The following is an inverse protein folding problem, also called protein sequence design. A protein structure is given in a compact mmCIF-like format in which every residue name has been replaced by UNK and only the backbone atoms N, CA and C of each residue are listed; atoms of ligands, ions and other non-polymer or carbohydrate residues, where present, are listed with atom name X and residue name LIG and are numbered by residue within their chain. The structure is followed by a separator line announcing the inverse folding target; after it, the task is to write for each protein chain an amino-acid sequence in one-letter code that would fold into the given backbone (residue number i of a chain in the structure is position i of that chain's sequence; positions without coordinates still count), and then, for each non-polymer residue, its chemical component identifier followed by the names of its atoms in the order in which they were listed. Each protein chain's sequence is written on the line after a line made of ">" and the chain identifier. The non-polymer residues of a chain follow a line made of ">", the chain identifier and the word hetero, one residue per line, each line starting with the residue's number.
data_IF_749739347738
#
_entry.id   IF_749739347738
#
_cell.length_a   1.000
_cell.length_b   1.000
_cell.length_c   1.000
_cell.angle_alpha   90.00
_cell.angle_beta   90.00
_cell.angle_gamma   90.00
#
_symmetry.space_group_name_H-M   'P 1'
#
loop_
_entity.id
_entity.type
_entity.pdbx_description
1 polymer ?
#
# COMPACT_ATOMS: atom_id res chain seq x y z
N UNK A 1 -13.09 -20.97 -12.24
CA UNK A 1 -12.73 -19.33 -11.93
C UNK A 1 -13.96 -18.98 -11.87
N UNK A 2 -15.22 -19.26 -12.05
CA UNK A 2 -16.12 -18.36 -12.27
C UNK A 2 -16.78 -18.67 -10.52
N UNK A 3 -16.26 -19.36 -9.54
CA UNK A 3 -16.74 -19.50 -8.25
C UNK A 3 -15.87 -18.29 -7.50
N UNK A 4 -14.72 -17.56 -7.85
CA UNK A 4 -13.74 -16.82 -6.99
C UNK A 4 -14.26 -15.72 -6.99
N UNK A 5 -15.42 -14.98 -8.42
CA UNK A 5 -15.51 -14.09 -8.66
C UNK A 5 -16.79 -13.36 -7.68
N UNK A 6 -17.43 -14.36 -7.78
CA UNK A 6 -18.72 -14.31 -7.10
C UNK A 6 -18.38 -14.13 -5.61
N UNK A 7 -17.34 -14.90 -4.63
CA UNK A 7 -17.66 -14.73 -3.78
C UNK A 7 -16.70 -13.25 -2.84
N UNK A 8 -16.21 -12.66 -4.05
CA UNK A 8 -15.03 -11.23 -4.20
C UNK A 8 -16.22 -10.28 -4.49
N UNK A 9 -17.12 -10.19 -5.08
CA UNK A 9 -18.21 -9.47 -5.12
C UNK A 9 -18.89 -10.33 -4.05
N UNK A 10 -19.55 -10.36 -3.30
CA UNK A 10 -20.19 -10.47 -2.04
C UNK A 10 -19.57 -9.45 -0.69
N UNK A 11 -18.30 -10.44 -1.15
CA UNK A 11 -17.40 -8.89 0.06
C UNK A 11 -17.40 -7.73 0.12
N UNK A 12 -17.17 -7.25 -1.24
CA UNK A 12 -17.45 -5.83 -1.57
C UNK A 12 -18.90 -5.20 -0.94
N UNK A 13 -19.48 -5.97 -1.77
CA UNK A 13 -21.68 -5.31 -1.44
C UNK A 13 -21.79 -5.82 0.20
N UNK A 14 -21.22 -6.65 0.68
CA UNK A 14 -21.25 -6.89 2.30
C UNK A 14 -20.92 -5.58 2.59
N UNK A 15 -19.02 -5.14 2.52
CA UNK A 15 -18.96 -4.07 3.40
C UNK A 15 -19.56 -2.55 3.00
N UNK A 16 -20.18 -2.82 2.16
CA UNK A 16 -20.85 -1.68 1.17
C UNK A 16 -22.19 -1.15 2.31
N UNK A 17 -22.58 -1.92 2.33
CA UNK A 17 -24.56 -2.45 3.56
C UNK A 17 -23.92 -2.47 5.00
N UNK A 18 -22.68 -2.23 5.34
CA UNK A 18 -22.02 -2.02 6.58
C UNK A 18 -21.42 -0.63 6.94
N UNK A 19 -21.36 0.00 6.20
CA UNK A 19 -21.05 1.52 6.10
C UNK A 19 -22.35 2.32 6.12
N UNK A 20 -23.62 1.98 7.02
CA UNK A 20 -24.74 2.74 6.77
C UNK A 20 -24.38 3.99 8.04
N UNK A 21 -24.36 4.54 8.18
CA UNK A 21 -24.39 5.63 8.83
C UNK A 21 -24.15 7.30 8.84
N UNK A 22 -22.62 7.59 8.14
CA UNK A 22 -22.12 8.81 8.11
C UNK A 22 -21.34 8.74 6.76
N UNK A 23 -20.78 7.88 5.96
CA UNK A 23 -20.31 8.00 4.79
C UNK A 23 -21.18 8.17 3.35
N UNK A 24 -21.01 9.68 3.07
CA UNK A 24 -21.95 9.91 1.21
C UNK A 24 -21.10 8.97 0.55
N UNK A 25 -21.77 8.16 -0.02
CA UNK A 25 -20.99 7.34 -1.41
C UNK A 25 -19.98 8.24 -2.10
N UNK A 26 -19.30 7.55 -2.29
CA UNK A 26 -17.97 8.16 -3.28
C UNK A 26 -18.46 8.29 -4.79
N UNK A 27 -19.13 9.50 -4.97
CA UNK A 27 -19.84 9.89 -6.30
C UNK A 27 -18.79 9.48 -7.20
N UNK A 28 -18.86 8.71 -7.77
CA UNK A 28 -18.51 7.62 -9.49
C UNK A 28 -17.92 6.02 -8.91
N UNK A 29 -17.72 5.90 -7.88
CA UNK A 29 -17.43 4.37 -7.52
C UNK A 29 -18.57 3.48 -8.10
N UNK A 30 -20.15 3.82 -7.45
CA UNK A 30 -20.99 2.57 -8.07
C UNK A 30 -21.78 3.96 -8.91
N UNK A 31 -22.31 3.10 -10.50
CA UNK A 31 -23.11 3.28 -11.15
C UNK A 31 -24.07 2.88 -11.25
N UNK A 32 -25.55 2.94 -11.52
CA UNK A 32 -26.39 2.19 -11.46
C UNK A 32 -26.36 2.04 -13.10
N UNK A 33 -27.08 0.89 -13.82
CA UNK A 33 -26.96 0.50 -14.83
C UNK A 33 -28.71 0.89 -15.41
N UNK A 34 -29.22 0.77 -16.69
CA UNK A 34 -30.47 1.28 -16.69
C UNK A 34 -31.66 0.45 -16.53
N UNK A 35 -31.02 -0.94 -16.52
CA UNK A 35 -32.16 -1.81 -15.51
C UNK A 35 -32.12 -2.01 -14.25
N UNK A 36 -31.12 -1.41 -13.19
CA UNK A 36 -31.37 -0.35 -12.01
C UNK A 36 -30.29 -2.02 -11.58
N UNK A 37 -29.33 -2.18 -12.05
CA UNK A 37 -28.35 -3.18 -11.36
C UNK A 37 -27.16 -2.36 -11.00
N UNK A 38 -26.53 -2.27 -9.75
CA UNK A 38 -25.29 -1.90 -9.26
C UNK A 38 -24.18 -2.48 -9.69
N UNK A 39 -23.77 -1.00 -10.67
CA UNK A 39 -22.32 -2.00 -11.60
C UNK A 39 -20.98 -0.76 -10.56
N UNK A 40 -20.32 -2.02 -9.89
CA UNK A 40 -18.87 -1.25 -10.02
C UNK A 40 -18.64 -0.38 -10.84
N UNK A 41 -18.15 0.98 -10.83
CA UNK A 41 -17.31 1.69 -12.01
C UNK A 41 -15.76 1.71 -11.78
N UNK A 42 -15.09 1.87 -12.41
CA UNK A 42 -13.88 1.77 -12.75
C UNK A 42 -12.89 2.53 -12.61
N UNK A 43 -13.21 3.36 -11.63
CA UNK A 43 -12.89 4.68 -11.06
C UNK A 43 -11.49 4.86 -11.55
N UNK A 44 -10.33 3.60 -11.99
CA UNK A 44 -8.91 3.99 -11.87
C UNK A 44 -8.31 3.08 -13.31
N UNK A 45 -9.54 3.19 -14.02
CA UNK A 45 -9.27 2.87 -15.47
C UNK A 45 -8.57 3.33 -15.81
N UNK A 46 -7.52 3.17 -16.77
CA UNK A 46 -6.46 3.28 -17.42
C UNK A 46 -4.98 3.84 -16.92
N UNK A 47 -5.33 3.69 -15.44
CA UNK A 47 -3.81 3.96 -14.54
C UNK A 47 -3.55 2.75 -14.46
N UNK A 48 -1.88 3.09 -14.27
CA UNK A 48 -0.79 2.42 -13.81
C UNK A 48 -0.20 2.15 -12.75
N UNK A 49 -0.84 1.30 -11.89
CA UNK A 49 -0.59 1.12 -10.11
C UNK A 49 0.67 0.37 -10.13
N UNK A 50 1.71 0.58 -9.66
CA UNK A 50 2.94 -0.34 -8.98
C UNK A 50 2.85 -0.48 -7.57
N UNK A 51 2.91 -1.81 -6.82
CA UNK A 51 2.71 -1.98 -5.89
C UNK A 51 3.89 -2.53 -5.04
N UNK A 52 4.63 -2.55 -4.82
CA UNK A 52 5.75 -3.18 -3.94
C UNK A 52 5.67 -3.20 -2.14
N UNK A 53 6.07 -4.71 -2.64
CA UNK A 53 5.53 -5.73 -1.12
C UNK A 53 7.46 -5.25 -0.76
N UNK A 54 6.96 -4.81 0.68
CA UNK A 54 8.37 -4.41 1.62
C UNK A 54 9.12 -5.93 1.61
N UNK A 55 10.17 -5.69 1.62
CA UNK A 55 11.41 -6.82 2.08
C UNK A 55 11.36 -8.07 1.76
N UNK A 56 11.80 -9.44 1.66
CA UNK A 56 11.28 -10.39 1.22
C UNK A 56 12.45 -11.67 2.24
N UNK A 57 12.04 -12.89 1.75
CA UNK A 57 12.67 -14.30 2.70
C UNK A 57 13.98 -14.32 3.33
N UNK A 58 15.07 -13.37 2.20
CA UNK A 58 16.50 -13.36 2.83
C UNK A 58 17.18 -11.83 2.61
N UNK A 59 17.72 -11.41 3.33
CA UNK A 59 18.17 -9.84 3.19
C UNK A 59 19.05 -9.96 2.49
N UNK A 60 19.64 -8.98 1.78
CA UNK A 60 21.06 -8.78 1.21
C UNK A 60 21.19 -7.66 1.49
N UNK A 61 22.84 -8.18 2.07
CA UNK A 61 23.08 -6.88 2.83
C UNK A 61 24.45 -6.27 2.34
N UNK A 62 24.62 -6.71 0.35
CA UNK A 62 25.18 -5.98 -0.16
C UNK A 62 25.21 -4.53 -0.41
N UNK A 63 25.77 -3.95 -1.06
CA UNK A 63 25.66 -1.98 -0.79
C UNK A 63 24.70 -1.63 -1.96
N UNK A 64 24.03 -0.75 -1.73
CA UNK A 64 23.46 0.14 -2.83
C UNK A 64 23.41 1.44 -2.52
N UNK A 65 23.51 2.75 -3.62
CA UNK A 65 23.30 3.92 -3.45
C UNK A 65 21.90 4.45 -3.06
N UNK A 66 21.99 5.17 -1.86
CA UNK A 66 20.75 5.44 -1.49
C UNK A 66 19.67 6.65 -2.14
N UNK A 67 20.62 7.26 -3.23
CA UNK A 67 20.13 8.32 -4.20
C UNK A 67 20.85 7.71 -5.07
N UNK A 68 20.32 8.46 -6.51
CA UNK A 68 21.31 8.50 -7.76
C UNK A 68 22.41 9.10 -7.82
N UNK A 69 22.63 10.24 -7.43
CA UNK A 69 23.75 10.94 -7.47
C UNK A 69 24.93 11.06 -5.55
N UNK A 70 24.71 9.77 -4.92
CA UNK A 70 24.81 9.91 -3.22
C UNK A 70 26.13 8.89 -3.48
N UNK A 71 26.95 9.59 -2.56
CA UNK A 71 28.27 8.34 -2.09
C UNK A 71 27.60 7.61 -0.77
N UNK A 72 26.74 7.91 -0.18
CA UNK A 72 25.81 7.31 0.72
C UNK A 72 25.57 5.95 -0.15
N UNK A 73 25.49 4.71 0.84
CA UNK A 73 25.53 3.27 0.72
C UNK A 73 24.68 2.81 1.68
N UNK A 74 23.11 1.49 1.47
CA UNK A 74 22.14 1.29 2.48
C UNK A 74 22.69 -0.57 1.99
N UNK A 75 22.03 -1.29 2.56
CA UNK A 75 21.69 -2.66 2.58
C UNK A 75 20.86 -2.47 1.20
N UNK A 76 21.08 -3.33 0.33
CA UNK A 76 19.74 -3.49 -0.57
C UNK A 76 18.87 -3.83 -0.25
N UNK A 77 18.61 -4.83 0.43
CA UNK A 77 17.16 -4.81 1.44
C UNK A 77 17.22 -5.94 2.63
N UNK A 78 17.40 -5.02 3.84
CA UNK A 78 16.53 -5.32 4.80
C UNK A 78 15.95 -6.25 5.23
N UNK A 79 15.96 -7.35 6.20
CA UNK A 79 15.27 -8.54 6.79
C UNK A 79 13.57 -8.22 6.94
N UNK A 80 13.45 -6.37 7.50
CA UNK A 80 12.37 -6.32 8.08
C UNK A 80 12.20 -6.26 9.67
N UNK A 81 10.52 -6.46 10.22
CA UNK A 81 10.50 -7.07 11.36
C UNK A 81 9.81 -7.96 11.64
N UNK A 82 9.59 -8.67 12.92
CA UNK A 82 8.27 -9.36 12.67
C UNK A 82 7.16 -9.43 13.89
N UNK A 83 6.61 -9.86 13.87
CA UNK A 83 4.99 -9.78 15.01
C UNK A 83 5.61 -10.21 16.07
N UNK A 84 5.48 -9.41 17.51
CA UNK A 84 5.73 -9.26 19.05
C UNK A 84 5.14 -10.89 19.38
N UNK A 85 4.06 -11.12 19.11
CA UNK A 85 3.43 -12.76 19.54
C UNK A 85 3.21 -13.51 18.29
N UNK A 86 2.81 -12.91 17.18
CA UNK A 86 2.74 -14.31 15.76
C UNK A 86 3.94 -14.92 15.56
N UNK A 87 4.95 -13.66 15.35
CA UNK A 87 6.24 -14.20 14.82
C UNK A 87 6.37 -14.10 13.53
N UNK A 88 5.22 -13.60 12.98
CA UNK A 88 5.18 -13.38 11.32
C UNK A 88 5.96 -12.64 11.05
N UNK A 89 6.72 -12.73 10.01
CA UNK A 89 7.75 -11.93 9.39
C UNK A 89 6.93 -10.93 8.43
N UNK A 90 7.43 -9.50 8.66
CA UNK A 90 6.60 -8.18 8.02
C UNK A 90 6.41 -8.63 6.76
N UNK A 91 8.13 -8.80 6.15
CA UNK A 91 7.79 -9.30 4.31
C UNK A 91 6.46 -10.79 3.73
N UNK A 92 5.76 -11.23 4.68
CA UNK A 92 4.41 -12.19 4.67
C UNK A 92 3.35 -11.39 4.24
N UNK A 93 2.93 -10.40 6.18
CA UNK A 93 2.07 -9.13 5.83
C UNK A 93 2.20 -8.74 4.80
N UNK A 94 3.31 -8.04 4.40
CA UNK A 94 3.54 -6.73 3.05
C UNK A 94 2.95 -7.61 2.29
N UNK A 95 3.21 -8.80 1.62
CA UNK A 95 2.40 -9.71 0.83
C UNK A 95 1.38 -10.02 0.17
N UNK A 96 0.82 -10.38 1.76
CA UNK A 96 -0.88 -10.80 1.87
C UNK A 96 -1.17 -9.22 1.40
N UNK A 97 -1.32 -8.40 2.32
CA UNK A 97 -1.69 -6.94 1.97
C UNK A 97 -1.78 -6.49 0.50
N UNK A 98 -0.56 -6.36 -0.14
CA UNK A 98 -0.40 -6.34 -1.50
C UNK A 98 -1.18 -6.83 -2.69
N UNK A 99 -1.29 -8.16 -2.59
CA UNK A 99 -2.06 -9.59 -2.77
C UNK A 99 -3.80 -8.64 -2.71
N UNK A 100 -4.20 -8.93 -1.86
CA UNK A 100 -5.46 -8.21 -1.59
C UNK A 100 -5.64 -7.11 -2.71
N UNK A 101 -4.43 -5.60 -2.27
CA UNK A 101 -4.70 -4.53 -3.04
C UNK A 101 -4.68 -4.76 -4.62
N UNK A 102 -3.95 -5.66 -5.18
CA UNK A 102 -3.51 -6.15 -6.33
C UNK A 102 -5.17 -6.33 -7.01
N UNK A 103 -5.51 -7.44 -6.77
CA UNK A 103 -6.98 -7.79 -7.05
C UNK A 103 -7.82 -6.78 -6.84
N UNK A 104 -8.55 -5.88 -5.87
CA UNK A 104 -9.14 -4.83 -5.98
C UNK A 104 -9.00 -3.85 -6.56
N UNK A 105 -7.90 -3.34 -6.95
CA UNK A 105 -7.33 -2.74 -7.73
C UNK A 105 -7.50 -2.95 -9.15
N UNK A 106 -7.08 -4.24 -9.55
CA UNK A 106 -7.39 -5.14 -10.77
C UNK A 106 -9.03 -4.62 -11.09
N UNK A 107 -10.09 -4.88 -10.29
CA UNK A 107 -11.31 -5.18 -10.44
C UNK A 107 -11.94 -3.82 -10.45
N UNK A 108 -11.16 -2.68 -10.00
CA UNK A 108 -11.81 -1.55 -10.39
C UNK A 108 -11.04 -0.81 -11.84
N UNK A 109 -10.45 -1.54 -12.29
CA UNK A 109 -10.25 -1.22 -13.37
C UNK A 109 -8.76 -0.96 -14.20
N UNK A 110 -8.07 -0.55 -12.97
CA UNK A 110 -6.26 -0.17 -12.97
C UNK A 110 -5.38 -1.38 -13.78
N UNK A 111 -4.46 -0.95 -14.37
CA UNK A 111 -3.46 -2.05 -14.59
C UNK A 111 -2.50 -2.27 -13.41
N UNK A 112 -2.13 -2.94 -13.03
CA UNK A 112 -1.53 -3.36 -11.65
C UNK A 112 0.16 -4.21 -11.92
N UNK A 113 1.81 -3.51 -11.62
CA UNK A 113 2.09 -4.46 -11.60
C UNK A 113 2.89 -4.63 -10.28
N UNK A 114 3.67 -6.01 -9.77
CA UNK A 114 4.06 -5.93 -8.13
C UNK A 114 5.32 -6.23 -8.71
N UNK A 115 6.21 -5.75 -8.08
CA UNK A 115 7.60 -6.16 -7.54
C UNK A 115 7.96 -7.29 -7.06
N UNK A 116 7.14 -8.17 -6.49
CA UNK A 116 7.49 -9.68 -6.82
C UNK A 116 5.52 -10.19 -6.25
N UNK A 117 5.22 -11.23 -6.13
CA UNK A 117 4.16 -12.29 -5.60
C UNK A 117 4.45 -13.47 -5.26
N UNK A 118 5.68 -13.46 -4.45
CA UNK A 118 6.35 -14.52 -3.64
C UNK A 118 7.30 -14.27 -2.83
N UNK A 119 7.48 -15.14 -2.02
CA UNK A 119 9.07 -14.16 -0.87
C UNK A 119 9.87 -14.40 -1.15
N UNK A 120 10.49 -15.75 -1.87
CA UNK A 120 11.17 -16.18 -2.46
C UNK A 120 12.08 -15.46 -3.53
N UNK A 121 12.66 -14.25 -3.14
CA UNK A 121 13.17 -13.23 -4.45
C UNK A 121 14.15 -12.62 -4.35
N UNK A 122 15.28 -12.44 -4.23
CA UNK A 122 16.40 -11.16 -4.48
C UNK A 122 16.54 -9.86 -5.77
N UNK A 123 15.71 -9.48 -5.35
CA UNK A 123 15.36 -7.94 -5.85
C UNK A 123 15.60 -6.86 -4.24
N UNK A 124 16.69 -5.94 -5.10
CA UNK A 124 17.15 -4.58 -4.29
C UNK A 124 16.13 -3.00 -4.68
N UNK A 125 16.25 -2.76 -3.35
CA UNK A 125 15.31 -1.50 -3.57
C UNK A 125 15.80 -0.23 -4.47
N UNK A 126 16.92 -0.72 -5.30
CA UNK A 126 17.17 0.51 -6.57
C UNK A 126 16.18 -0.64 -7.86
N UNK A 127 16.06 -1.69 -7.89
CA UNK A 127 15.49 -2.82 -8.85
C UNK A 127 14.62 -2.63 -8.68
N UNK A 128 13.51 -2.57 -7.74
CA UNK A 128 11.95 -2.15 -7.34
C UNK A 128 11.75 -0.69 -7.79
N UNK A 129 12.32 0.32 -8.00
CA UNK A 129 12.24 1.60 -8.18
C UNK A 129 12.17 1.54 -9.75
N UNK A 130 13.31 1.17 -10.00
CA UNK A 130 13.54 1.26 -11.81
C UNK A 130 12.38 0.19 -12.45
N UNK A 131 11.99 -0.61 -11.89
CA UNK A 131 11.27 -1.70 -12.83
C UNK A 131 10.10 -0.64 -12.48
N UNK A 132 9.58 -0.27 -11.47
CA UNK A 132 8.63 0.77 -11.70
C UNK A 132 8.21 2.49 -12.65
N UNK A 133 9.47 2.58 -12.37
CA UNK A 133 9.71 3.78 -13.26
C UNK A 133 9.68 3.56 -14.94
N UNK A 134 10.74 2.34 -15.32
CA UNK A 134 10.57 2.18 -16.61
C UNK A 134 9.28 1.12 -17.22
N UNK A 135 8.19 0.64 -16.55
CA UNK A 135 7.08 0.41 -16.69
C UNK A 135 5.80 1.63 -16.94
N UNK A 136 6.32 2.81 -16.78
CA UNK A 136 5.43 4.30 -16.67
C UNK A 136 4.56 4.25 -15.59
N UNK A 137 4.88 3.62 -14.30
CA UNK A 137 3.93 3.71 -13.50
C UNK A 137 3.24 4.78 -13.05
N UNK A 138 1.66 5.43 -13.07
CA UNK A 138 1.37 7.07 -12.64
C UNK A 138 1.60 6.84 -11.04
N UNK A 139 1.52 5.75 -10.11
CA UNK A 139 1.85 6.10 -8.52
C UNK A 139 2.69 4.35 -8.64
N UNK A 140 2.95 4.56 -7.34
CA UNK A 140 4.04 3.72 -6.63
C UNK A 140 3.84 3.64 -4.49
N UNK A 141 3.02 2.27 -4.76
CA UNK A 141 2.78 2.35 -3.34
C UNK A 141 3.92 0.81 -2.38
N UNK A 142 4.41 1.30 -1.91
CA UNK A 142 5.76 -0.10 -1.06
C UNK A 142 4.51 -0.41 -0.11
N UNK A 143 4.28 -1.37 0.44
CA UNK A 143 3.82 -1.58 1.39
C UNK A 143 4.44 -2.40 2.51
N UNK A 144 4.95 -1.91 3.75
CA UNK A 144 5.21 -2.23 4.69
C UNK A 144 4.56 -2.47 6.69
N UNK A 145 4.98 -2.82 7.21
CA UNK A 145 4.63 -2.78 8.92
C UNK A 145 6.16 -2.47 9.52
N UNK A 146 5.90 -1.33 10.19
CA UNK A 146 6.75 -0.97 11.19
C UNK A 146 7.32 -1.58 12.65
N UNK A 147 7.99 -1.10 13.02
CA UNK A 147 8.61 -2.00 14.28
C UNK A 147 9.74 -0.85 15.22
N UNK A 148 9.51 -0.96 16.21
CA UNK A 148 9.89 -0.06 17.66
C UNK A 148 9.93 -0.57 18.42
N UNK A 149 11.39 -0.24 19.53
CA UNK A 149 11.59 -0.82 20.58
C UNK A 149 10.60 -0.62 21.94
N UNK A 150 9.76 0.46 21.90
CA UNK A 150 9.10 0.87 22.31
C UNK A 150 7.27 0.29 22.06
N UNK A 151 7.36 -0.63 22.41
CA UNK A 151 5.82 -1.65 21.74
C UNK A 151 4.63 -0.99 22.81
N UNK A 152 4.16 0.34 22.91
CA UNK A 152 3.65 0.98 23.46
C UNK A 152 3.07 1.74 21.95
N UNK A 153 4.21 2.32 20.99
CA UNK A 153 3.97 2.52 19.79
C UNK A 153 3.27 2.39 18.68
N UNK A 154 2.14 2.92 18.35
CA UNK A 154 1.47 2.52 17.40
C UNK A 154 0.56 3.29 16.19
N UNK A 155 -0.13 2.57 15.28
CA UNK A 155 -0.77 3.53 14.25
C UNK A 155 0.03 3.46 12.85
N UNK A 156 -0.94 3.84 11.87
CA UNK A 156 -0.17 3.68 10.12
C UNK A 156 0.22 5.16 10.13
N UNK A 157 1.65 5.21 9.32
CA UNK A 157 2.41 6.02 8.92
C UNK A 157 2.20 6.12 7.23
N UNK A 158 2.38 7.28 6.67
CA UNK A 158 2.41 7.57 5.14
C UNK A 158 4.85 8.03 5.66
N UNK A 159 5.74 7.56 4.44
CA UNK A 159 6.70 8.32 4.58
C UNK A 159 6.90 8.16 3.03
N UNK A 160 7.38 9.80 2.33
CA UNK A 160 7.93 10.29 0.83
C UNK A 160 9.13 10.36 1.15
N UNK A 161 9.59 10.87 -0.15
CA UNK A 161 10.81 11.53 -0.49
C UNK A 161 10.71 13.13 -0.12
N UNK A 162 11.72 13.46 0.21
CA UNK A 162 11.70 14.81 1.28
C UNK A 162 11.96 15.89 0.17
N UNK A 163 12.13 15.68 -0.58
CA UNK A 163 12.95 17.14 -1.81
C UNK A 163 12.54 16.14 -3.06
N UNK A 164 12.57 17.01 -4.17
CA UNK A 164 12.98 16.68 -5.88
C UNK A 164 11.73 16.70 -5.94
N UNK A 165 11.83 16.25 -7.74
CA UNK A 165 11.25 15.95 -8.47
C UNK A 165 9.74 14.26 -7.76
N UNK A 166 8.38 14.77 -7.82
CA UNK A 166 7.10 13.89 -7.28
C UNK A 166 7.50 14.49 -5.82
N UNK A 167 8.05 15.15 -5.09
CA UNK A 167 7.78 15.16 -3.64
C UNK A 167 6.60 15.38 -3.10
N UNK A 168 5.82 16.72 -3.36
CA UNK A 168 4.65 16.98 -3.04
C UNK A 168 3.60 16.15 -3.97
N UNK A 169 4.06 15.43 -4.97
CA UNK A 169 2.82 14.95 -5.33
C UNK A 169 2.43 13.73 -4.72
N UNK A 170 3.66 12.87 -4.04
CA UNK A 170 3.78 11.81 -3.37
C UNK A 170 3.27 11.78 -1.44
N UNK A 171 3.53 13.20 -1.60
CA UNK A 171 3.12 13.93 -0.53
C UNK A 171 1.59 14.35 -0.38
N UNK A 172 1.08 14.30 -1.43
CA UNK A 172 -0.59 14.40 -1.41
C UNK A 172 -1.10 13.49 -1.71
N UNK A 173 -0.18 12.42 -2.44
CA UNK A 173 -1.03 11.37 -2.06
C UNK A 173 -0.78 10.38 -0.89
N UNK A 174 0.29 10.92 -0.16
CA UNK A 174 0.09 10.16 1.35
C UNK A 174 -0.57 10.76 2.38
N UNK A 175 -1.16 11.85 1.96
CA UNK A 175 -2.27 12.52 2.68
C UNK A 175 -3.81 11.89 2.67
N UNK A 176 -3.76 11.68 1.31
CA UNK A 176 -5.20 11.23 0.66
C UNK A 176 -5.06 9.36 1.29
N UNK A 177 -3.86 8.84 1.46
CA UNK A 177 -4.11 7.41 2.10
C UNK A 177 -4.17 7.59 2.93
N UNK A 178 -3.41 7.92 4.08
CA UNK A 178 -3.38 8.47 5.61
C UNK A 178 -4.66 8.31 5.88
N UNK A 179 -5.56 9.26 4.98
CA UNK A 179 -6.65 9.87 5.72
C UNK A 179 -7.99 8.63 5.46
N UNK A 180 -7.84 7.79 4.29
CA UNK A 180 -8.33 6.66 3.73
C UNK A 180 -8.30 5.89 4.63
N UNK A 181 -7.11 5.74 5.07
CA UNK A 181 -6.60 3.99 5.82
C UNK A 181 -7.57 4.68 7.57
N UNK A 182 -7.54 6.00 7.96
CA UNK A 182 -7.60 6.04 9.54
C UNK A 182 -9.30 5.95 9.05
N UNK A 183 -10.15 6.68 8.22
CA UNK A 183 -11.47 6.77 7.96
C UNK A 183 -12.26 5.37 7.74
N UNK A 184 -11.76 4.31 6.84
CA UNK A 184 -12.01 3.22 6.37
C UNK A 184 -12.11 2.08 6.94
N UNK A 185 -10.07 1.70 7.09
CA UNK A 185 -9.95 0.47 8.27
C UNK A 185 -10.34 0.76 9.84
N UNK A 186 -10.48 1.67 10.02
CA UNK A 186 -10.31 2.09 11.85
C UNK A 186 -8.70 2.30 12.42
N UNK A 187 -7.77 2.56 11.30
CA UNK A 187 -6.32 2.24 12.25
C UNK A 187 -6.39 3.63 12.40
N UNK A 188 -5.30 3.42 13.86
CA UNK A 188 -4.61 4.82 14.64
C UNK A 188 -4.17 5.10 13.23
N UNK A 189 -3.56 6.53 13.21
CA UNK A 189 -3.05 7.09 12.29
C UNK A 189 -1.70 7.86 12.93
N UNK A 190 -0.76 8.16 12.39
CA UNK A 190 0.01 8.83 13.09
C UNK A 190 0.25 10.10 11.56
N UNK A 191 1.12 10.38 11.00
CA UNK A 191 1.67 11.33 10.35
C UNK A 191 2.28 10.98 8.87
N UNK A 192 2.56 12.01 8.05
CA UNK A 192 2.62 12.34 6.43
C UNK A 192 4.49 12.50 7.51
N UNK A 193 5.37 11.26 6.96
CA UNK A 193 7.15 12.15 7.18
C UNK A 193 8.10 12.20 5.73
N UNK A 194 8.45 13.39 6.11
CA UNK A 194 9.13 13.39 4.57
C UNK A 194 10.98 13.19 5.48
N UNK A 195 11.28 12.19 4.47
CA UNK A 195 12.41 11.31 4.44
C UNK A 195 13.40 11.25 3.53
N UNK A 196 14.75 11.81 3.69
CA UNK A 196 15.64 11.11 2.25
C UNK A 196 16.58 9.77 2.79
N UNK A 197 16.20 8.92 3.00
CA UNK A 197 16.64 8.23 4.33
C UNK A 197 16.60 6.40 3.21
N UNK A 198 15.63 6.38 1.77
CA UNK A 198 14.98 5.22 2.19
C UNK A 198 15.30 5.11 0.38
N UNK A 199 16.05 4.92 0.24
CA UNK A 199 16.65 4.29 -1.22
C UNK A 199 15.41 4.31 -2.54
N UNK A 200 14.31 3.10 -2.07
CA UNK A 200 13.37 2.82 -3.04
C UNK A 200 12.25 3.89 -3.40
N UNK A 201 12.08 5.32 -2.25
CA UNK A 201 11.67 6.49 -2.45
C UNK A 201 12.65 7.69 -3.04
N UNK A 202 13.92 7.72 -3.10
CA UNK A 202 14.92 8.41 -3.64
C UNK A 202 15.11 8.05 -5.35
N UNK A 203 15.32 6.67 -5.56
CA UNK A 203 15.12 6.29 -6.65
C UNK A 203 14.11 6.70 -7.66
N UNK A 204 12.54 6.84 -7.07
CA UNK A 204 11.55 6.75 -7.67
C UNK A 204 11.53 7.94 -8.50
N UNK A 205 10.72 7.88 -10.10
CA UNK A 205 10.86 9.36 -11.10
C UNK A 205 9.02 9.61 -10.65
N UNK A 206 8.30 8.80 -10.17
CA UNK A 206 7.18 8.83 -9.94
C UNK A 206 6.56 8.88 -8.57
N UNK A 207 5.21 9.48 -8.33
CA UNK A 207 5.07 9.54 -6.91
C UNK A 207 4.81 8.67 -6.34
N UNK A 208 5.55 8.62 -5.30
CA UNK A 208 5.80 6.62 -4.54
C UNK A 208 5.52 7.51 -2.86
N UNK A 209 4.80 6.39 -2.45
CA UNK A 209 4.56 6.00 -0.67
C UNK A 209 5.51 4.73 -0.48
N UNK A 210 6.00 5.31 1.06
CA UNK A 210 5.86 4.00 1.50
C UNK A 210 5.09 3.92 2.76
N UNK A 211 4.01 3.27 2.61
CA UNK A 211 3.18 2.92 3.52
C UNK A 211 3.23 2.03 4.83
N UNK A 212 3.62 2.42 6.11
CA UNK A 212 3.61 1.48 7.62
C UNK A 212 1.86 1.34 7.96
N UNK A 213 1.64 0.04 7.47
CA UNK A 213 0.29 -0.17 7.61
C UNK A 213 -0.06 0.03 9.26
N UNK A 214 1.08 -0.21 10.19
CA UNK A 214 0.80 -0.40 11.58
C UNK A 214 1.83 -1.03 11.98
N UNK A 215 2.14 -1.23 13.57
CA UNK A 215 3.63 -1.47 14.24
C UNK A 215 3.51 -3.18 14.79
N UNK A 216 4.62 -4.18 14.18
CA UNK A 216 4.10 -5.64 14.49
C UNK A 216 5.18 -5.53 15.61
N UNK A 217 5.78 -5.11 16.18
CA UNK A 217 6.20 -4.78 17.24
C UNK A 217 5.12 -4.58 18.37
N UNK A 218 4.17 -3.93 18.46
CA UNK A 218 2.82 -3.73 19.15
C UNK A 218 1.49 -4.61 19.09
N UNK A 219 1.37 -5.40 20.56
CA UNK A 219 0.92 -6.81 20.69
C UNK A 219 -1.01 -6.92 19.99
N UNK A 220 -1.15 -5.41 19.98
CA UNK A 220 -2.53 -5.59 19.46
C UNK A 220 -2.51 -5.07 18.15
N UNK A 221 -1.52 -4.20 17.12
CA UNK A 221 -1.85 -3.92 15.64
C UNK A 221 -1.21 -5.71 15.22
N UNK A 222 -0.32 -6.11 15.76
CA UNK A 222 0.61 -7.53 15.62
C UNK A 222 -0.81 -8.67 14.86
N UNK A 223 -2.00 -8.47 16.08
CA UNK A 223 -2.86 -9.61 16.09
C UNK A 223 -3.94 -8.84 14.60
N UNK A 224 -3.72 -7.63 14.61
CA UNK A 224 -4.44 -7.15 13.78
C UNK A 224 -4.02 -7.17 12.34
N UNK A 225 -3.08 -6.90 11.61
CA UNK A 225 -2.36 -7.35 10.67
C UNK A 225 -2.43 -8.29 10.40
N UNK A 226 -2.09 -9.72 11.32
CA UNK A 226 -2.43 -11.17 10.44
C UNK A 226 -3.90 -11.16 10.83
N UNK A 227 -4.93 -10.74 10.82
CA UNK A 227 -5.90 -10.83 10.56
C UNK A 227 -7.08 -10.92 9.28
N UNK A 228 -7.34 -11.46 8.74
CA UNK A 228 -7.75 -11.46 6.96
C UNK A 228 -8.32 -10.45 6.93
N UNK A 229 -9.72 -10.08 7.68
CA UNK A 229 -10.44 -9.16 7.31
C UNK A 229 -10.34 -7.48 7.83
N UNK A 230 -9.03 -7.60 8.58
CA UNK A 230 -8.21 -6.54 8.92
C UNK A 230 -7.59 -6.04 7.46
N UNK A 231 -6.70 -7.11 7.15
CA UNK A 231 -5.82 -6.65 5.43
C UNK A 231 -7.24 -6.48 4.24
N UNK A 232 -8.05 -7.01 4.26
CA UNK A 232 -9.09 -6.59 3.66
C UNK A 232 -9.36 -5.13 3.48
N UNK A 233 -9.53 -4.71 4.81
CA UNK A 233 -10.27 -3.20 5.18
C UNK A 233 -9.04 -2.39 5.00
N UNK A 234 -7.63 -2.53 5.18
CA UNK A 234 -6.65 -1.44 5.28
C UNK A 234 -6.30 -1.58 3.31
N UNK A 235 -6.43 -3.00 2.63
CA UNK A 235 -6.31 -2.82 1.36
C UNK A 235 -6.94 -1.73 0.44
N UNK A 236 -8.56 -1.78 0.99
CA UNK A 236 -10.06 -0.90 0.70
C UNK A 236 -9.52 0.25 0.94
N UNK A 237 -8.95 0.62 1.48
CA UNK A 237 -9.18 1.46 2.44
C UNK A 237 -7.57 2.74 1.53
N UNK A 238 -6.69 1.92 1.37
CA UNK A 238 -5.86 2.03 0.59
C UNK A 238 -6.40 2.83 -0.97
N UNK A 239 -7.09 1.52 -1.47
CA UNK A 239 -8.21 1.90 -2.90
C UNK A 239 -8.44 3.28 -2.90
N UNK A 240 -9.24 3.73 -1.31
CA UNK A 240 -10.53 4.66 -1.38
C UNK A 240 -9.32 6.26 -1.54
N UNK A 241 -8.40 6.16 -0.69
CA UNK A 241 -7.13 6.78 -0.86
C UNK A 241 -6.39 7.08 -1.98
N UNK A 242 -6.30 6.21 -3.17
CA UNK A 242 -6.04 6.61 -4.39
C UNK A 242 -7.04 7.07 -5.46
N UNK A 243 -8.11 6.69 -5.17
CA UNK A 243 -9.43 7.45 -5.39
C UNK A 243 -9.72 8.92 -5.26
N UNK A 244 -9.26 9.36 -3.81
CA UNK A 244 -9.60 10.29 -3.69
C UNK A 244 -8.19 11.18 -4.28
N UNK A 245 -7.11 10.98 -4.32
CA UNK A 245 -5.91 11.49 -4.65
C UNK A 245 -6.14 11.64 -6.12
N UNK A 246 -6.64 10.86 -7.23
CA UNK A 246 -6.84 11.02 -8.63
C UNK A 246 -8.13 12.21 -8.98
N UNK A 247 -9.29 12.33 -7.99
CA UNK A 247 -10.33 13.08 -8.05
C UNK A 247 -9.47 14.27 -7.30
N UNK A 248 -8.77 14.63 -6.67
CA UNK A 248 -8.63 15.65 -6.31
C UNK A 248 -7.79 17.07 -7.42
N UNK A 249 -8.53 18.03 -7.39
CA UNK A 249 -7.76 18.60 -8.19
C UNK A 249 -6.62 19.82 -8.18
#
# INVERSE_FOLDING_TARGET
>A
MRRFLTGFLCVILALGMAFSAAAEPVRGAVRFSEDGQEQLGQPLAGLKIGIDPGHQTHANTEREAIAPDSSETKAKVASGTAGVNTRTPEYVVDLQVSLILRDILTAMGAEVKMTREENDVDISNIERAVMMNEWGADMVLRIHCNGSIDRSVKGAGMYVRKTGAMAEESAQLARCLLAAVGEYAGAQTQSVYKRDTYTGLNWSEVPCVLVELGYLSNAEEDALLNDAAYQEKLALALVWGMIDYVNTP
#
